data_IF_006604289315
#
_entry.id   IF_006604289315
#
_cell.length_a   1.000
_cell.length_b   1.000
_cell.length_c   1.000
_cell.angle_alpha   90.00
_cell.angle_beta   90.00
_cell.angle_gamma   90.00
#
_symmetry.space_group_name_H-M   'P 1'
#
loop_
_entity.id
_entity.type
_entity.pdbx_description
1 polymer ?
#
# COMPACT_ATOMS: atom_id res chain seq x y z
N UNK A 1 -19.85 -17.42 16.52
CA UNK A 1 -20.16 -16.68 15.56
C UNK A 1 -19.39 -14.89 15.51
N UNK A 2 -18.93 -14.93 16.47
CA UNK A 2 -18.54 -13.08 16.51
C UNK A 2 -17.12 -12.70 16.12
N UNK A 3 -15.96 -13.98 15.72
CA UNK A 3 -14.83 -14.01 15.40
C UNK A 3 -14.91 -13.61 13.94
N UNK A 4 -15.69 -13.93 13.13
CA UNK A 4 -15.42 -14.08 11.59
C UNK A 4 -16.09 -12.82 11.27
N UNK A 5 -17.08 -11.95 11.98
CA UNK A 5 -17.88 -10.39 11.24
C UNK A 5 -16.50 -9.45 11.55
N UNK A 6 -16.08 -9.58 12.69
CA UNK A 6 -14.47 -8.58 12.66
C UNK A 6 -13.45 -8.73 11.34
N UNK A 7 -13.15 -10.30 11.00
CA UNK A 7 -12.62 -10.08 9.90
C UNK A 7 -12.82 -8.95 8.53
N UNK A 8 -14.13 -9.76 7.84
CA UNK A 8 -15.00 -8.92 7.27
C UNK A 8 -15.35 -7.19 7.59
N UNK A 9 -15.19 -6.75 8.57
CA UNK A 9 -15.71 -5.61 8.69
C UNK A 9 -13.79 -5.11 8.23
N UNK A 10 -12.77 -5.47 8.72
CA UNK A 10 -11.00 -4.91 8.29
C UNK A 10 -11.42 -5.05 7.07
N UNK A 11 -11.61 -5.95 6.15
CA UNK A 11 -11.33 -6.42 4.72
C UNK A 11 -12.16 -4.49 4.11
N UNK A 12 -13.58 -4.77 4.60
CA UNK A 12 -14.08 -4.02 3.79
C UNK A 12 -13.94 -2.34 3.75
N UNK A 13 -13.23 -1.92 5.23
CA UNK A 13 -12.52 -0.73 5.32
C UNK A 13 -11.47 -0.19 4.34
N UNK A 14 -10.57 -1.17 4.32
CA UNK A 14 -9.56 -1.28 3.28
C UNK A 14 -10.17 -1.24 1.93
N UNK A 15 -11.14 -1.92 1.53
CA UNK A 15 -11.57 -1.39 0.12
C UNK A 15 -11.77 -0.03 -0.11
N UNK A 16 -12.50 0.57 0.61
CA UNK A 16 -13.51 1.57 0.80
C UNK A 16 -12.25 2.89 0.41
N UNK A 17 -10.84 2.68 1.68
CA UNK A 17 -10.25 3.53 1.33
C UNK A 17 -9.66 3.40 0.15
N UNK A 18 -9.27 2.41 -1.01
CA UNK A 18 -8.33 2.18 -1.53
C UNK A 18 -9.51 2.74 -3.16
N UNK A 19 -10.95 2.77 -3.06
CA UNK A 19 -12.02 2.98 -4.25
C UNK A 19 -11.53 4.66 -3.96
N UNK A 20 -11.69 5.16 -3.01
CA UNK A 20 -11.73 6.71 -3.38
C UNK A 20 -10.85 7.46 -3.36
N UNK A 21 -9.60 6.77 -3.55
CA UNK A 21 -8.22 7.44 -4.06
C UNK A 21 -8.59 7.08 -5.95
N UNK A 22 -9.09 6.04 -6.44
CA UNK A 22 -9.64 5.98 -7.42
C UNK A 22 -10.74 6.83 -8.13
N UNK A 23 -11.88 7.17 -7.47
CA UNK A 23 -13.06 8.06 -8.26
C UNK A 23 -12.48 9.63 -8.26
N UNK A 24 -11.45 10.04 -7.81
CA UNK A 24 -10.73 11.65 -8.20
C UNK A 24 -10.31 11.94 -9.35
N UNK A 25 -10.23 10.95 -10.22
CA UNK A 25 -9.14 10.85 -11.37
C UNK A 25 -10.25 11.22 -13.00
N UNK A 26 -11.81 11.90 -12.77
CA UNK A 26 -12.28 12.08 -13.88
C UNK A 26 -13.04 13.47 -14.03
N UNK A 27 -11.93 14.32 -13.20
CA UNK A 27 -12.10 15.66 -13.27
C UNK A 27 -11.33 16.20 -14.47
N UNK A 28 -11.91 16.83 -15.74
CA UNK A 28 -11.31 16.94 -16.88
C UNK A 28 -10.55 17.91 -17.27
N UNK A 29 -9.83 17.48 -17.85
CA UNK A 29 -8.15 18.08 -18.23
C UNK A 29 -8.28 19.51 -19.15
N UNK A 30 -8.65 20.45 -18.75
CA UNK A 30 -8.49 21.58 -19.34
C UNK A 30 -6.97 21.85 -19.76
N UNK A 31 -6.63 22.14 -20.61
CA UNK A 31 -5.11 22.39 -21.15
C UNK A 31 -4.49 23.82 -20.31
N UNK A 32 -3.46 23.39 -19.60
CA UNK A 32 -2.19 24.24 -19.28
C UNK A 32 -1.28 24.12 -19.97
N UNK A 33 -1.10 25.76 -19.84
CA UNK A 33 0.17 26.09 -20.61
C UNK A 33 1.45 25.57 -20.33
N UNK A 34 2.69 25.46 -20.66
CA UNK A 34 3.63 24.45 -20.40
C UNK A 34 4.49 24.70 -19.28
N UNK A 35 4.71 26.19 -18.30
CA UNK A 35 5.61 26.19 -17.22
C UNK A 35 4.47 26.65 -15.89
N UNK A 36 4.84 25.84 -14.85
CA UNK A 36 4.42 25.99 -13.92
C UNK A 36 3.48 25.16 -13.11
N UNK A 37 3.20 24.09 -13.37
CA UNK A 37 2.14 23.66 -12.24
C UNK A 37 2.26 23.32 -10.90
N UNK A 38 1.21 24.58 -10.34
CA UNK A 38 0.99 24.98 -8.79
C UNK A 38 0.63 24.25 -8.43
N UNK A 39 1.45 23.08 -7.88
CA UNK A 39 0.59 22.41 -6.59
C UNK A 39 0.33 23.01 -5.48
N UNK A 40 -1.27 23.31 -5.64
CA UNK A 40 -1.45 23.39 -4.03
C UNK A 40 -1.64 22.45 -3.17
N UNK A 41 -1.34 22.17 -2.13
CA UNK A 41 -1.35 21.61 -1.18
C UNK A 41 -2.41 21.77 -0.12
N UNK A 42 -3.48 21.29 -1.03
CA UNK A 42 -4.94 21.54 -0.51
C UNK A 42 -5.20 20.28 1.02
N UNK A 43 -4.36 19.48 1.01
CA UNK A 43 -4.17 18.48 2.12
C UNK A 43 -5.28 18.97 3.70
N UNK A 44 -5.82 18.89 3.98
CA UNK A 44 -6.14 19.54 5.29
C UNK A 44 -6.83 17.87 6.17
N UNK A 45 -6.04 16.81 6.49
CA UNK A 45 -5.93 16.04 6.83
C UNK A 45 -6.54 16.53 8.21
N UNK A 46 -7.75 15.71 8.83
CA UNK A 46 -8.38 16.09 10.06
C UNK A 46 -7.19 15.27 11.21
N UNK A 47 -6.43 16.58 11.91
CA UNK A 47 -5.77 15.76 13.25
C UNK A 47 -6.11 14.46 14.04
N UNK A 48 -7.66 14.51 14.27
CA UNK A 48 -7.82 13.11 14.54
C UNK A 48 -7.47 11.58 14.29
N UNK A 49 -8.06 11.74 12.70
CA UNK A 49 -7.27 10.39 11.60
C UNK A 49 -6.12 10.29 11.85
N UNK A 50 -5.10 11.40 11.31
CA UNK A 50 -3.94 11.01 11.38
C UNK A 50 -2.79 10.35 12.11
N UNK A 51 -3.56 10.78 13.66
CA UNK A 51 -3.52 10.34 15.07
C UNK A 51 -3.44 8.97 15.12
N UNK A 52 -4.29 8.40 14.60
CA UNK A 52 -4.88 6.83 14.64
C UNK A 52 -4.28 6.55 13.37
N UNK A 53 -4.02 7.14 12.06
CA UNK A 53 -3.18 6.43 11.31
C UNK A 53 -1.76 5.90 11.89
N UNK A 54 -1.20 7.19 12.50
CA UNK A 54 0.21 7.08 12.75
C UNK A 54 0.27 5.97 14.39
N UNK A 55 -0.89 6.06 14.90
CA UNK A 55 -0.71 4.96 16.04
C UNK A 55 -1.17 3.71 15.80
N UNK A 56 -1.43 3.33 14.71
CA UNK A 56 -1.71 1.88 13.58
C UNK A 56 -0.25 1.47 13.13
N UNK A 57 0.21 2.59 12.53
CA UNK A 57 1.41 2.42 11.90
C UNK A 57 2.44 1.93 12.80
N UNK A 58 2.65 2.33 14.60
CA UNK A 58 4.12 2.37 15.29
C UNK A 58 3.15 1.24 15.90
N UNK A 59 2.56 0.78 16.12
CA UNK A 59 1.77 -1.06 16.91
C UNK A 59 1.95 -1.91 15.92
N UNK A 60 1.90 -1.99 14.48
CA UNK A 60 1.87 -3.21 13.78
C UNK A 60 3.25 -2.97 13.04
N UNK A 61 4.36 -2.12 13.12
CA UNK A 61 5.56 -2.10 11.92
C UNK A 61 6.51 -1.45 13.23
N UNK A 62 6.43 -0.57 13.86
CA UNK A 62 7.45 0.06 14.60
C UNK A 62 8.01 0.88 14.40
N UNK A 63 8.59 1.62 13.60
CA UNK A 63 10.19 2.03 12.80
C UNK A 63 10.18 3.06 13.26
N UNK A 64 9.93 3.87 14.05
CA UNK A 64 10.61 4.69 15.62
C UNK A 64 10.90 3.88 16.30
N UNK A 65 11.13 2.87 16.43
CA UNK A 65 11.63 1.88 17.71
C UNK A 65 12.37 0.92 17.28
N UNK A 66 13.03 1.01 15.19
CA UNK A 66 13.98 0.09 14.95
C UNK A 66 15.45 0.69 15.99
N UNK A 67 16.11 -0.70 16.32
CA UNK A 67 17.49 -0.16 17.14
C UNK A 67 18.55 -1.19 16.30
N UNK A 68 19.49 -0.95 15.62
CA UNK A 68 20.34 -1.41 14.42
C UNK A 68 21.34 -2.15 14.97
N UNK A 69 21.67 -1.98 16.60
CA UNK A 69 21.92 -2.56 17.67
C UNK A 69 21.67 -3.79 17.93
N UNK A 70 20.00 -4.35 17.89
CA UNK A 70 19.61 -5.23 18.26
C UNK A 70 19.47 -6.23 17.30
N UNK A 71 20.53 -7.47 17.08
CA UNK A 71 20.35 -8.40 16.07
C UNK A 71 18.91 -9.00 15.06
N UNK A 72 17.63 -9.05 16.04
CA UNK A 72 16.62 -9.48 15.81
C UNK A 72 15.97 -8.23 14.89
N UNK A 73 15.91 -7.55 15.28
CA UNK A 73 15.23 -6.01 14.49
C UNK A 73 16.29 -6.09 13.39
N UNK A 74 17.72 -6.07 13.47
CA UNK A 74 18.38 -5.83 12.12
C UNK A 74 18.02 -7.40 10.89
N UNK A 75 18.03 -8.29 11.66
CA UNK A 75 17.76 -9.63 10.44
C UNK A 75 16.18 -9.28 10.04
N UNK A 76 14.96 -9.53 10.67
CA UNK A 76 14.17 -9.04 10.24
C UNK A 76 14.18 -7.46 9.22
N UNK A 77 14.11 -6.11 9.35
CA UNK A 77 14.97 -5.17 8.57
C UNK A 77 15.18 -5.58 7.38
N UNK A 78 16.75 -6.33 7.20
CA UNK A 78 17.36 -7.05 5.75
C UNK A 78 16.28 -8.03 5.33
N UNK A 79 15.51 -8.79 6.29
CA UNK A 79 14.84 -9.53 5.32
C UNK A 79 13.55 -8.94 4.40
N UNK A 80 12.94 -7.98 5.06
CA UNK A 80 11.50 -7.07 4.51
C UNK A 80 12.38 -6.43 3.43
N UNK A 81 13.66 -5.96 3.55
CA UNK A 81 13.97 -5.21 2.48
C UNK A 81 14.60 -5.98 0.77
N UNK A 82 15.32 -7.45 1.36
CA UNK A 82 15.40 -8.22 0.31
C UNK A 82 14.41 -8.65 -0.14
N UNK A 83 12.96 -9.05 0.82
CA UNK A 83 11.86 -9.47 -0.56
C UNK A 83 11.12 -8.66 -0.97
N UNK A 84 10.94 -6.76 -0.17
CA UNK A 84 10.52 -5.95 -1.30
C UNK A 84 11.83 -5.79 -2.97
N UNK A 85 13.04 -5.75 -2.74
CA UNK A 85 14.24 -5.78 -3.71
C UNK A 85 13.09 -6.88 -4.61
N UNK A 86 13.12 -8.10 -4.45
CA UNK A 86 12.93 -9.09 -5.42
C UNK A 86 11.78 -9.02 -5.82
N UNK A 87 10.48 -8.43 -5.09
CA UNK A 87 9.39 -8.36 -5.39
C UNK A 87 9.53 -7.09 -6.76
N UNK A 88 10.28 -5.88 -6.72
CA UNK A 88 10.04 -5.05 -7.35
C UNK A 88 10.82 -5.56 -8.61
N UNK A 89 11.95 -6.17 -8.46
CA UNK A 89 12.91 -7.09 -9.58
C UNK A 89 11.92 -7.66 -10.76
N UNK A 90 10.55 -8.58 -9.79
CA UNK A 90 10.18 -9.34 -10.30
C UNK A 90 8.76 -8.58 -11.24
N UNK A 91 8.35 -7.74 -10.76
CA UNK A 91 6.99 -6.86 -11.00
C UNK A 91 7.04 -6.65 -12.50
N UNK A 92 6.09 -6.87 -13.03
CA UNK A 92 6.07 -6.50 -14.34
C UNK A 92 5.15 -4.49 -14.71
N UNK A 93 6.24 -4.23 -16.04
CA UNK A 93 6.01 -2.80 -15.79
C UNK A 93 5.66 -2.59 -17.27
N UNK A 94 5.40 -3.44 -18.28
CA UNK A 94 4.99 -3.38 -19.53
C UNK A 94 3.06 -2.90 -19.30
N UNK A 95 3.38 -1.98 -20.51
CA UNK A 95 1.57 -1.52 -20.69
C UNK A 95 1.02 -2.20 -21.60
N UNK A 96 -0.63 -2.41 -20.69
CA UNK A 96 -1.44 -3.34 -21.47
C UNK A 96 -0.97 -4.87 -19.94
N UNK A 97 -0.14 -4.97 -19.47
CA UNK A 97 -0.25 -5.76 -18.17
C UNK A 97 -1.63 -6.22 -17.77
N UNK A 98 -1.83 -7.50 -17.47
CA UNK A 98 -3.32 -8.29 -16.95
C UNK A 98 -2.88 -8.03 -15.19
N UNK A 99 -1.41 -8.38 -15.01
CA UNK A 99 -1.39 -8.67 -13.42
C UNK A 99 0.61 -7.94 -13.54
N UNK A 100 0.40 -7.94 -11.95
CA UNK A 100 2.21 -7.52 -11.82
C UNK A 100 2.83 -8.61 -11.12
N UNK A 101 2.57 -9.72 -10.93
CA UNK A 101 3.28 -11.15 -10.50
C UNK A 101 3.18 -12.08 -11.69
N UNK A 102 3.69 -13.06 -11.37
CA UNK A 102 3.21 -14.89 -12.48
C UNK A 102 3.08 -15.05 -11.09
N UNK A 103 3.35 -14.89 -9.82
CA UNK A 103 2.72 -15.55 -8.67
C UNK A 103 1.62 -15.13 -8.06
N UNK A 104 0.78 -14.41 -8.76
CA UNK A 104 -0.59 -13.70 -8.22
C UNK A 104 -1.20 -13.53 -10.24
N UNK A 105 -0.98 -14.53 -11.02
CA UNK A 105 -1.61 -13.52 -12.67
C UNK A 105 -3.40 -14.23 -12.20
N UNK A 106 -3.76 -14.47 -11.86
CA UNK A 106 -5.32 -14.96 -12.05
C UNK A 106 -6.03 -14.39 -11.20
N UNK A 107 -5.80 -13.24 -11.20
CA UNK A 107 -6.59 -12.00 -10.42
C UNK A 107 -8.01 -11.70 -10.40
N UNK A 108 -8.54 -11.86 -12.11
CA UNK A 108 -9.97 -11.46 -12.32
C UNK A 108 -10.92 -13.10 -11.89
N UNK A 109 -10.23 -13.70 -11.73
CA UNK A 109 -10.90 -15.45 -10.89
C UNK A 109 -10.97 -15.92 -9.55
N UNK A 110 -9.68 -15.70 -9.61
CA UNK A 110 -9.31 -15.76 -7.99
C UNK A 110 -8.63 -15.14 -7.08
N UNK A 111 -9.58 -14.39 -5.89
CA UNK A 111 -9.35 -13.40 -5.22
C UNK A 111 -8.44 -14.17 -3.91
N UNK A 112 -7.52 -15.24 -4.10
CA UNK A 112 -6.48 -15.42 -3.50
C UNK A 112 -5.26 -14.86 -3.82
N UNK A 113 -4.88 -14.55 -5.21
CA UNK A 113 -3.98 -14.09 -5.87
C UNK A 113 -4.13 -12.37 -5.71
N UNK A 114 -5.63 -12.19 -6.18
CA UNK A 114 -5.75 -10.52 -5.79
C UNK A 114 -5.01 -10.18 -4.35
N UNK A 115 -5.56 -10.74 -3.46
CA UNK A 115 -5.29 -10.74 -1.91
C UNK A 115 -3.06 -10.37 -1.99
N UNK A 116 -2.51 -12.04 -2.70
CA UNK A 116 -1.09 -12.11 -2.64
C UNK A 116 -1.17 -10.67 -3.15
N UNK A 117 -1.54 -10.57 -4.65
CA UNK A 117 -1.18 -9.19 -5.63
C UNK A 117 -1.07 -7.75 -4.45
N UNK A 118 -2.01 -7.61 -3.71
CA UNK A 118 -2.05 -6.13 -2.41
C UNK A 118 -0.98 -6.48 -1.52
N UNK A 119 -0.72 -7.89 -0.92
CA UNK A 119 0.54 -8.13 -0.15
C UNK A 119 1.76 -7.63 -0.52
N UNK A 120 1.84 -8.22 -1.63
CA UNK A 120 3.05 -7.97 -2.46
C UNK A 120 3.43 -6.10 -2.22
N UNK A 121 2.46 -5.74 -2.41
CA UNK A 121 2.38 -4.26 -2.41
C UNK A 121 2.57 -3.41 -0.76
N UNK A 122 2.01 -4.37 0.09
CA UNK A 122 1.90 -3.89 1.41
C UNK A 122 3.55 -4.34 1.65
N UNK A 123 3.91 -5.18 1.16
CA UNK A 123 5.23 -5.43 1.59
C UNK A 123 6.55 -4.30 1.05
N UNK A 124 6.52 -4.19 -0.25
CA UNK A 124 7.13 -3.31 -0.99
C UNK A 124 7.14 -1.85 0.13
N UNK A 125 5.99 -1.54 0.16
CA UNK A 125 5.36 0.07 1.23
C UNK A 125 5.71 -0.43 2.91
N UNK A 126 6.14 -1.44 3.47
CA UNK A 126 6.66 -1.67 4.50
C UNK A 126 8.15 -1.73 4.53
N UNK A 127 9.22 -1.34 3.61
CA UNK A 127 10.47 -2.10 3.03
C UNK A 127 10.80 -0.43 2.80
N UNK A 128 9.84 0.65 2.39
CA UNK A 128 10.10 2.08 1.75
C UNK A 128 10.15 3.01 2.79
#
# INVERSE_FOLDING_TARGET
MTYRMKKWQKLSTITLLMAGVITLSDGEFRSVDKHQIAVADTNTQTPNYEKLKNTWLDVNYGYDKYDESNPDMKKKFEATENEAKKLLSEMKTESGMTYLWESSKDIDTKSADMTRTYRNIEKIAEAM
#
